data_IF_325623317719
#
_entry.id   IF_325623317719
#
_cell.length_a   1.000
_cell.length_b   1.000
_cell.length_c   1.000
_cell.angle_alpha   90.00
_cell.angle_beta   90.00
_cell.angle_gamma   90.00
#
_symmetry.space_group_name_H-M   'P 1'
#
loop_
_entity.id
_entity.type
_entity.pdbx_description
1 polymer ?
#
# COMPACT_ATOMS: atom_id res chain seq x y z
N UNK A 1 -23.41 44.73 8.48
CA UNK A 1 -22.69 43.45 7.49
C UNK A 1 -22.13 42.46 9.08
N UNK A 2 -22.41 41.54 9.58
CA UNK A 2 -21.61 40.47 10.57
C UNK A 2 -19.91 40.01 10.12
N UNK A 3 -18.92 41.15 10.66
CA UNK A 3 -17.82 40.87 9.97
C UNK A 3 -17.19 39.56 10.19
N UNK A 4 -17.56 38.23 9.41
CA UNK A 4 -17.12 37.25 9.96
C UNK A 4 -15.70 36.43 10.10
N UNK A 5 -15.09 37.59 9.52
CA UNK A 5 -13.14 37.40 10.39
C UNK A 5 -13.45 37.93 11.24
N UNK A 6 -13.88 38.58 12.12
CA UNK A 6 -13.63 38.85 14.16
C UNK A 6 -14.35 37.59 14.25
N UNK A 7 -15.14 37.24 14.40
CA UNK A 7 -16.15 35.79 14.22
C UNK A 7 -14.84 34.24 14.29
N UNK A 8 -14.10 34.64 13.27
CA UNK A 8 -13.11 33.23 13.08
C UNK A 8 -11.77 33.56 13.53
N UNK A 9 -11.90 34.91 14.35
CA UNK A 9 -10.22 35.10 14.93
C UNK A 9 -10.19 35.00 16.85
N UNK A 10 -11.76 35.21 16.91
CA UNK A 10 -12.07 34.95 18.11
C UNK A 10 -12.20 33.41 18.83
N UNK A 11 -12.85 32.53 17.87
CA UNK A 11 -12.52 31.15 18.00
C UNK A 11 -11.27 30.66 17.35
N UNK A 12 -10.50 31.07 16.95
CA UNK A 12 -9.04 30.40 17.12
C UNK A 12 -8.03 31.00 17.64
N UNK A 13 -8.02 32.11 18.27
CA UNK A 13 -7.49 32.60 19.43
C UNK A 13 -7.65 32.01 20.80
N UNK A 14 -8.59 30.75 21.10
CA UNK A 14 -8.51 30.07 22.25
C UNK A 14 -7.20 29.14 22.91
N UNK A 15 -6.33 29.26 23.57
CA UNK A 15 -5.52 27.81 23.94
C UNK A 15 -6.03 26.41 23.92
N UNK A 16 -7.46 26.03 24.08
CA UNK A 16 -7.55 25.08 24.46
C UNK A 16 -8.08 24.35 22.85
N UNK A 17 -8.46 25.27 21.90
CA UNK A 17 -9.09 25.07 20.29
C UNK A 17 -7.52 24.97 19.22
N UNK A 18 -6.40 25.64 19.79
CA UNK A 18 -5.06 25.93 19.75
C UNK A 18 -4.55 24.21 19.72
N UNK A 19 -4.77 23.86 20.65
CA UNK A 19 -3.93 22.08 21.19
C UNK A 19 -4.88 21.07 20.68
N UNK A 20 -6.26 21.68 20.33
CA UNK A 20 -6.84 20.49 20.05
C UNK A 20 -6.85 20.16 18.32
N UNK A 21 -6.30 21.39 17.34
CA UNK A 21 -5.95 21.71 16.33
C UNK A 21 -4.80 20.62 16.14
N UNK A 22 -3.98 21.38 16.91
CA UNK A 22 -2.57 20.56 16.69
C UNK A 22 -2.54 19.16 16.91
N UNK A 23 -3.29 18.41 18.01
CA UNK A 23 -3.40 17.19 18.58
C UNK A 23 -4.18 16.61 16.94
N UNK A 24 -4.98 16.68 16.76
CA UNK A 24 -5.91 17.06 15.71
C UNK A 24 -5.02 16.21 14.28
N UNK A 25 -4.44 17.22 13.92
CA UNK A 25 -3.17 17.45 12.85
C UNK A 25 -2.33 16.11 12.98
N UNK A 26 -1.21 16.36 14.30
CA UNK A 26 -0.93 14.95 14.67
C UNK A 26 -1.62 13.97 14.27
N UNK A 27 -2.64 13.38 14.87
CA UNK A 27 -3.44 12.15 14.63
C UNK A 27 -3.79 11.61 13.14
N UNK A 28 -4.15 12.59 12.37
CA UNK A 28 -4.12 13.03 11.13
C UNK A 28 -2.64 12.11 10.26
N UNK A 29 -1.95 13.14 10.25
CA UNK A 29 -0.47 12.97 9.95
C UNK A 29 -0.31 11.01 10.64
N UNK A 30 -0.63 10.82 11.55
CA UNK A 30 -0.06 9.81 12.22
C UNK A 30 -0.80 8.60 11.33
N UNK A 31 -1.98 8.33 11.11
CA UNK A 31 -3.15 8.01 10.13
C UNK A 31 -2.38 7.87 8.78
N UNK A 32 -2.16 9.23 8.09
CA UNK A 32 -1.25 9.20 6.91
C UNK A 32 -0.07 8.21 6.59
N UNK A 33 0.51 8.56 7.56
CA UNK A 33 1.72 7.69 7.55
C UNK A 33 1.72 5.86 7.83
N UNK A 34 0.73 5.67 8.45
CA UNK A 34 0.12 4.28 8.81
C UNK A 34 -0.43 4.23 7.45
N UNK A 35 -1.05 5.00 6.63
CA UNK A 35 -2.04 4.64 5.46
C UNK A 35 -0.90 4.14 4.07
N UNK A 36 0.55 5.06 4.54
CA UNK A 36 1.50 4.77 3.66
C UNK A 36 2.05 3.72 3.40
N UNK A 37 2.90 3.41 5.14
CA UNK A 37 3.25 1.98 5.56
C UNK A 37 2.59 0.96 5.33
N UNK A 38 1.00 0.77 5.57
CA UNK A 38 0.25 -0.39 4.58
C UNK A 38 0.43 -0.06 3.53
N UNK A 39 0.21 0.57 2.73
CA UNK A 39 0.28 0.52 1.23
C UNK A 39 1.79 -0.05 1.06
N UNK A 40 2.85 0.14 1.45
CA UNK A 40 3.83 -0.63 1.08
C UNK A 40 3.99 -1.60 1.45
N UNK A 41 3.27 -2.11 2.20
CA UNK A 41 3.78 -3.82 3.26
C UNK A 41 2.49 -4.66 2.35
N UNK A 42 1.45 -4.18 1.88
CA UNK A 42 0.11 -4.97 1.46
C UNK A 42 1.20 -5.17 -0.26
N UNK A 43 1.80 -4.09 -1.00
CA UNK A 43 2.70 -4.47 -1.83
C UNK A 43 3.64 -5.64 -1.36
N UNK A 44 4.76 -5.51 -0.50
CA UNK A 44 5.71 -6.24 -0.26
C UNK A 44 5.18 -8.11 0.20
N UNK A 45 3.63 -7.81 0.23
CA UNK A 45 3.27 -9.21 0.52
C UNK A 45 3.16 -9.63 -0.54
N UNK A 46 3.18 -9.13 -1.82
CA UNK A 46 2.75 -10.07 -3.26
C UNK A 46 3.29 -9.74 -3.85
N UNK A 47 4.56 -9.40 -3.83
CA UNK A 47 5.60 -9.41 -5.00
C UNK A 47 7.13 -9.31 -4.16
N UNK A 48 7.88 -10.59 -5.57
CA UNK A 48 9.08 -10.59 -4.90
C UNK A 48 10.23 -9.49 -5.24
N UNK A 49 9.48 -8.55 -6.15
CA UNK A 49 10.72 -7.87 -6.16
C UNK A 49 10.38 -6.28 -5.12
N UNK A 50 11.82 -6.76 -4.56
CA UNK A 50 11.96 -4.92 -3.92
C UNK A 50 11.48 -3.77 -4.01
N UNK A 51 11.36 -3.26 -5.36
CA UNK A 51 11.42 -2.22 -5.74
C UNK A 51 10.37 -1.64 -6.10
N UNK A 52 9.47 -2.48 -6.98
CA UNK A 52 7.65 -2.24 -6.63
C UNK A 52 6.64 -1.30 -5.74
N UNK A 53 7.54 -2.16 -4.00
CA UNK A 53 6.56 -1.46 -3.04
C UNK A 53 7.16 -0.13 -2.70
N UNK A 54 8.62 0.47 -3.11
CA UNK A 54 9.30 1.55 -2.56
C UNK A 54 8.41 2.81 -3.75
N UNK A 55 8.42 2.36 -4.88
CA UNK A 55 7.76 3.03 -5.82
C UNK A 55 6.14 3.27 -5.56
N UNK A 56 5.52 2.51 -5.21
CA UNK A 56 3.68 2.33 -4.75
C UNK A 56 3.33 3.45 -3.62
N UNK A 57 4.22 3.41 -2.67
CA UNK A 57 5.04 4.33 -1.39
C UNK A 57 4.86 5.06 -1.74
N UNK A 58 6.07 5.85 -2.75
CA UNK A 58 6.56 7.09 -3.00
C UNK A 58 4.34 7.85 -3.68
N UNK A 59 4.49 6.89 -5.01
CA UNK A 59 3.19 7.89 -5.16
C UNK A 59 2.05 7.72 -4.69
N UNK A 60 1.89 6.83 -3.38
CA UNK A 60 0.99 7.22 -2.43
C UNK A 60 1.13 8.44 -1.48
N UNK A 61 2.47 8.71 -1.08
CA UNK A 61 2.66 9.63 -0.71
C UNK A 61 2.67 11.32 -1.50
N UNK A 62 2.35 11.27 -2.89
CA UNK A 62 2.61 11.98 -3.59
C UNK A 62 1.05 12.46 -3.94
N UNK A 63 0.02 11.85 -3.65
CA UNK A 63 -0.81 11.85 -4.47
C UNK A 63 -2.28 11.84 -3.18
N UNK A 64 -1.64 11.22 -2.25
CA UNK A 64 -2.60 10.78 -1.23
C UNK A 64 -3.79 9.82 -1.31
N UNK A 65 -5.11 10.63 -1.61
CA UNK A 65 -6.56 9.56 -1.68
C UNK A 65 -6.49 9.18 -3.63
N UNK A 66 -5.97 9.91 -3.82
CA UNK A 66 -6.03 9.41 -5.48
C UNK A 66 -4.90 8.73 -5.51
N UNK A 67 -3.80 8.60 -5.19
CA UNK A 67 -2.57 7.46 -5.35
C UNK A 67 -3.14 6.30 -4.98
N UNK A 68 -3.83 6.12 -3.47
CA UNK A 68 -4.41 4.84 -3.37
C UNK A 68 -5.55 4.44 -4.24
N UNK A 69 -6.34 4.85 -4.91
CA UNK A 69 -7.51 4.81 -5.77
C UNK A 69 -6.53 4.24 -7.23
N UNK A 70 -5.12 4.78 -7.73
CA UNK A 70 -5.11 4.42 -8.79
C UNK A 70 -3.88 2.98 -8.16
N UNK A 71 -3.88 2.87 -7.27
CA UNK A 71 -2.68 1.91 -6.82
C UNK A 71 -3.92 0.59 -6.89
N UNK A 72 -5.01 1.01 -6.42
CA UNK A 72 -6.32 -0.14 -6.38
C UNK A 72 -6.51 -0.72 -7.93
N UNK A 73 -6.44 0.00 -8.92
CA UNK A 73 -6.56 -0.68 -10.25
C UNK A 73 -5.44 -1.33 -10.61
N UNK A 74 -4.20 -0.51 -10.20
CA UNK A 74 -2.69 -0.97 -10.91
C UNK A 74 -2.50 -1.98 -10.23
N UNK A 75 -3.43 -2.75 -9.23
CA UNK A 75 -3.10 -3.85 -8.43
C UNK A 75 -2.89 -5.39 -9.06
N UNK A 76 -1.51 -5.79 -9.30
CA UNK A 76 -1.72 -7.12 -9.67
C UNK A 76 -2.42 -8.27 -9.20
N UNK A 77 -3.20 -8.91 -10.10
CA UNK A 77 -4.46 -10.03 -9.80
C UNK A 77 -3.40 -11.18 -9.27
N UNK A 78 -2.20 -11.52 -9.47
CA UNK A 78 -1.56 -12.82 -9.05
C UNK A 78 -0.50 -12.55 -8.00
N UNK A 79 -1.02 -13.54 -7.09
CA UNK A 79 0.07 -13.92 -6.00
C UNK A 79 1.22 -14.52 -6.37
N UNK A 80 2.75 -14.32 -5.58
CA UNK A 80 3.68 -15.18 -5.82
C UNK A 80 3.50 -16.36 -5.56
N UNK A 81 2.66 -16.38 -4.21
CA UNK A 81 2.64 -17.84 -4.24
C UNK A 81 1.43 -18.64 -5.47
N UNK A 82 1.08 -18.21 -5.95
CA UNK A 82 0.24 -18.60 -7.51
C UNK A 82 1.38 -19.24 -8.34
N UNK A 83 2.12 -17.95 -8.68
CA UNK A 83 3.05 -18.15 -9.53
C UNK A 83 4.57 -19.27 -9.03
N UNK A 84 4.85 -19.38 -8.01
CA UNK A 84 5.95 -20.58 -7.50
C UNK A 84 4.99 -22.06 -7.32
N UNK A 85 3.96 -21.78 -7.21
CA UNK A 85 3.28 -23.21 -7.63
C UNK A 85 3.37 -23.56 -8.70
N UNK A 86 2.58 -22.73 -9.63
CA UNK A 86 2.79 -22.90 -10.82
C UNK A 86 4.05 -23.63 -11.42
N UNK A 87 5.27 -23.46 -11.27
CA UNK A 87 6.60 -23.66 -11.48
C UNK A 87 7.02 -24.92 -10.97
N UNK A 88 6.50 -25.04 -9.91
CA UNK A 88 6.13 -26.43 -8.86
C UNK A 88 5.78 -27.74 -9.47
N UNK A 89 4.37 -26.95 -9.94
CA UNK A 89 4.21 -28.10 -10.98
C UNK A 89 4.49 -28.38 -12.21
N UNK A 90 4.83 -27.25 -12.52
CA UNK A 90 6.08 -27.63 -14.01
C UNK A 90 6.85 -28.47 -13.72
N UNK A 91 7.72 -28.18 -12.97
CA UNK A 91 8.92 -28.93 -12.11
C UNK A 91 8.27 -30.69 -12.27
N UNK A 92 7.35 -30.87 -11.21
CA UNK A 92 6.60 -31.64 -10.90
C UNK A 92 6.73 -33.09 -11.98
N UNK A 93 5.88 -32.37 -13.39
CA UNK A 93 5.55 -33.19 -14.18
C UNK A 93 6.83 -33.29 -15.53
N UNK A 94 7.83 -32.67 -15.36
CA UNK A 94 9.17 -32.78 -15.88
C UNK A 94 9.91 -33.92 -15.45
N UNK A 95 9.61 -34.05 -13.83
CA UNK A 95 10.04 -35.20 -13.49
C UNK A 95 9.49 -36.32 -13.30
N UNK A 96 8.24 -36.25 -13.51
CA UNK A 96 7.19 -37.83 -13.62
C UNK A 96 7.64 -38.09 -15.43
N UNK A 97 7.78 -37.26 -16.37
CA UNK A 97 8.00 -37.52 -17.85
C UNK A 97 9.58 -37.96 -18.01
N UNK A 98 11.05 -37.84 -17.33
CA UNK A 98 11.86 -37.81 -17.23
C UNK A 98 12.25 -39.11 -16.60
N UNK A 99 11.46 -39.97 -15.36
CA UNK A 99 11.51 -41.23 -15.05
C UNK A 99 10.61 -42.22 -15.76
N UNK A 100 9.48 -41.99 -16.58
CA UNK A 100 9.25 -42.58 -17.54
C UNK A 100 9.65 -43.00 -18.79
N UNK A 101 10.79 -42.01 -19.32
CA UNK A 101 11.77 -42.08 -19.93
C UNK A 101 12.80 -43.05 -20.23
N UNK A 102 12.95 -43.50 -18.71
CA UNK A 102 13.97 -44.54 -18.19
C UNK A 102 13.74 -45.73 -17.98
N UNK A 103 13.13 -46.68 -19.25
CA UNK A 103 12.38 -48.19 -19.53
C UNK A 103 14.33 -48.48 -20.28
N UNK A 104 14.74 -49.44 -19.17
CA UNK A 104 15.48 -50.39 -19.21
C UNK A 104 14.88 -51.50 -20.31
N UNK A 105 14.90 -52.04 -21.55
CA UNK A 105 15.68 -53.39 -21.86
C UNK A 105 14.76 -52.68 -23.67
#
# INVERSE_FOLDING_TARGET
>A
MPDISQLWTSIVSNPLIQLSVRLAGLYILAIYLAMVFWTVRDAQQRTENQLLPYLAGLMVVILNIFGLFLYLIVRPKETLGEAYERQLAEESLLAEAEQRVVCPT
#
